data_IF_230241710033
#
_entry.id   IF_230241710033
#
_cell.length_a   1.000
_cell.length_b   1.000
_cell.length_c   1.000
_cell.angle_alpha   90.00
_cell.angle_beta   90.00
_cell.angle_gamma   90.00
#
_symmetry.space_group_name_H-M   'P 1'
#
loop_
_entity.id
_entity.type
_entity.pdbx_description
1 polymer ?
#
# COMPACT_ATOMS: atom_id res chain seq x y z
N UNK A 1 -18.03 5.64 7.48
CA UNK A 1 -18.47 5.70 6.21
C UNK A 1 -17.79 6.03 5.38
N UNK A 2 -17.82 5.87 3.79
CA UNK A 2 -17.47 6.41 2.92
C UNK A 2 -18.02 7.86 2.66
N UNK A 3 -19.28 8.55 3.44
CA UNK A 3 -20.04 9.42 3.26
C UNK A 3 -19.58 10.38 4.01
N UNK A 4 -18.94 10.56 4.88
CA UNK A 4 -19.12 11.72 6.47
C UNK A 4 -17.64 12.17 6.11
N UNK A 5 -17.65 13.56 6.77
CA UNK A 5 -16.82 14.16 6.60
C UNK A 5 -15.39 13.81 7.14
N UNK A 6 -14.41 14.29 6.94
CA UNK A 6 -13.11 13.76 8.03
C UNK A 6 -13.19 14.56 9.33
N UNK A 7 -13.13 13.43 10.25
CA UNK A 7 -13.36 13.89 11.93
C UNK A 7 -11.87 13.86 12.74
N UNK A 8 -11.70 14.81 13.35
CA UNK A 8 -10.11 15.05 13.65
C UNK A 8 -10.27 14.44 15.64
N UNK A 9 -9.66 14.01 16.07
CA UNK A 9 -9.05 13.38 17.37
C UNK A 9 -7.63 14.01 17.94
N UNK A 10 -7.57 14.64 18.92
CA UNK A 10 -6.49 14.56 19.28
C UNK A 10 -5.87 13.58 20.81
N UNK A 11 -4.63 13.91 21.06
CA UNK A 11 -3.67 13.45 22.22
C UNK A 11 -2.54 14.01 22.63
N UNK A 12 -2.43 14.03 23.71
CA UNK A 12 -0.99 14.10 24.37
C UNK A 12 0.18 13.58 23.92
N UNK A 13 -0.43 12.00 23.25
CA UNK A 13 0.35 11.09 23.21
C UNK A 13 0.33 10.11 21.86
N UNK A 14 0.79 9.89 21.19
CA UNK A 14 0.85 9.13 19.69
C UNK A 14 0.03 7.84 20.04
N UNK A 15 0.24 7.25 21.22
CA UNK A 15 -0.35 5.91 21.74
C UNK A 15 -1.80 6.48 22.17
N UNK A 16 -2.26 7.53 22.24
CA UNK A 16 -3.50 7.83 22.96
C UNK A 16 -3.32 7.94 24.23
N UNK A 17 -4.44 8.28 25.25
CA UNK A 17 -5.89 8.03 24.85
C UNK A 17 -6.26 8.78 23.83
N UNK A 18 -7.00 8.92 22.72
CA UNK A 18 -7.39 10.24 21.82
C UNK A 18 -8.84 10.72 22.12
N UNK A 19 -9.28 11.32 22.28
CA UNK A 19 -10.48 12.29 22.18
C UNK A 19 -10.85 12.89 21.16
N UNK A 20 -12.24 12.44 20.53
CA UNK A 20 -12.38 13.40 19.52
C UNK A 20 -12.83 14.97 19.67
N UNK A 21 -12.37 15.88 18.71
CA UNK A 21 -12.20 17.18 18.57
C UNK A 21 -13.70 17.65 17.87
N UNK A 22 -13.97 17.05 16.55
CA UNK A 22 -14.67 17.73 15.94
C UNK A 22 -15.08 17.00 14.27
N UNK A 23 -15.21 17.66 13.33
CA UNK A 23 -15.27 17.20 12.24
C UNK A 23 -14.70 18.24 11.76
N UNK A 24 -13.95 18.28 10.46
CA UNK A 24 -13.86 19.22 9.56
C UNK A 24 -15.09 20.05 8.16
N UNK A 25 -15.01 21.43 8.71
CA UNK A 25 -16.03 22.17 8.35
C UNK A 25 -15.96 23.40 7.76
N UNK A 26 -16.57 24.16 6.82
CA UNK A 26 -16.46 25.21 6.02
C UNK A 26 -16.87 26.08 7.50
N UNK A 27 -16.28 27.20 7.11
CA UNK A 27 -16.51 28.92 8.31
C UNK A 27 -18.18 28.84 9.03
N UNK A 28 -19.04 29.15 8.07
CA UNK A 28 -20.67 28.82 8.34
C UNK A 28 -21.11 27.51 8.81
N UNK A 29 -19.78 26.69 9.47
CA UNK A 29 -20.24 25.53 10.61
C UNK A 29 -20.43 24.28 9.66
N UNK A 30 -20.92 24.45 8.39
CA UNK A 30 -21.58 23.27 7.21
C UNK A 30 -20.02 22.46 7.04
N UNK A 31 -20.82 21.00 7.36
CA UNK A 31 -19.54 19.46 6.71
C UNK A 31 -19.12 19.75 5.98
N UNK A 32 -17.72 19.74 5.55
CA UNK A 32 -16.62 19.70 4.19
C UNK A 32 -17.06 18.42 3.81
N UNK A 33 -17.76 18.74 2.74
CA UNK A 33 -18.34 17.18 1.71
C UNK A 33 -18.35 18.05 0.18
N UNK A 34 -17.83 18.59 -0.51
CA UNK A 34 -18.13 19.07 -1.77
C UNK A 34 -17.43 17.81 -2.45
N UNK A 35 -16.15 16.71 -1.78
CA UNK A 35 -15.51 16.06 -2.34
C UNK A 35 -15.43 14.78 -1.61
N UNK A 36 -14.70 13.97 -1.90
CA UNK A 36 -15.11 12.44 -1.28
C UNK A 36 -14.00 12.36 -0.39
N UNK A 37 -13.91 12.56 0.85
CA UNK A 37 -13.59 12.70 2.00
C UNK A 37 -12.70 11.42 2.60
N UNK A 38 -12.25 10.55 1.77
CA UNK A 38 -11.48 9.53 2.19
C UNK A 38 -10.41 9.57 2.11
N UNK A 39 -9.73 8.88 2.91
CA UNK A 39 -7.85 8.40 3.47
C UNK A 39 -7.32 9.51 3.88
N UNK A 40 -7.65 10.54 4.19
CA UNK A 40 -6.80 11.88 4.50
C UNK A 40 -5.69 11.37 4.82
N UNK A 41 -4.62 12.11 4.38
CA UNK A 41 -3.31 12.62 4.89
C UNK A 41 -3.16 14.23 5.49
N UNK A 42 -1.87 14.40 6.64
CA UNK A 42 -1.82 15.54 6.94
C UNK A 42 -0.23 16.40 6.78
N UNK A 43 -0.17 17.30 7.10
CA UNK A 43 1.08 18.11 6.72
C UNK A 43 1.00 19.15 7.84
N UNK A 44 2.02 19.41 8.64
CA UNK A 44 2.08 21.22 9.11
C UNK A 44 3.44 21.73 8.30
N UNK A 45 2.65 22.44 7.62
CA UNK A 45 3.55 23.11 6.71
C UNK A 45 3.85 24.71 7.17
N UNK A 46 5.47 24.63 7.54
CA UNK A 46 5.44 25.54 8.10
C UNK A 46 4.39 26.61 9.06
N UNK A 47 3.68 26.12 9.90
CA UNK A 47 2.22 26.57 10.70
C UNK A 47 0.97 26.36 9.72
N UNK A 48 1.06 26.17 8.12
CA UNK A 48 -0.03 26.22 7.65
C UNK A 48 -0.49 24.57 7.55
N UNK A 49 -1.59 24.05 8.16
CA UNK A 49 -2.03 22.45 8.72
C UNK A 49 -3.05 22.45 7.50
N UNK A 50 -2.63 21.57 6.08
CA UNK A 50 -2.93 21.15 5.20
C UNK A 50 -3.74 19.64 5.04
N UNK A 51 -4.06 19.48 4.67
CA UNK A 51 -5.18 17.96 4.57
C UNK A 51 -5.02 17.48 2.61
N UNK A 52 -5.14 16.58 2.86
CA UNK A 52 -4.87 16.09 1.32
C UNK A 52 -5.79 14.75 1.89
N UNK A 53 -6.85 14.37 0.57
CA UNK A 53 -8.04 13.00 0.74
C UNK A 53 -7.94 12.88 -1.12
N UNK A 54 -9.64 11.76 -0.51
CA UNK A 54 -9.90 11.58 -1.81
C UNK A 54 -10.21 10.18 -2.91
N UNK A 55 -10.44 10.00 -3.61
CA UNK A 55 -10.20 8.39 -4.33
C UNK A 55 -10.96 8.40 -5.60
N UNK A 56 -10.31 7.67 -6.22
CA UNK A 56 -10.75 7.08 -7.70
C UNK A 56 -10.22 8.37 -8.53
N UNK A 57 -9.50 8.28 -9.39
CA UNK A 57 -9.48 9.13 -10.89
C UNK A 57 -10.88 8.79 -11.87
N UNK A 58 -10.85 9.30 -12.98
CA UNK A 58 -12.44 9.19 -13.37
C UNK A 58 -12.09 7.80 -14.17
N UNK A 59 -10.88 7.71 -14.79
CA UNK A 59 -10.43 6.16 -15.85
C UNK A 59 -10.65 5.15 -15.21
N UNK A 60 -10.39 5.32 -13.27
CA UNK A 60 -10.44 4.16 -12.83
C UNK A 60 -12.19 3.35 -12.93
N UNK A 61 -13.25 4.21 -13.03
CA UNK A 61 -14.20 4.29 -13.41
C UNK A 61 -14.29 2.98 -14.41
N UNK A 62 -13.68 3.43 -15.60
CA UNK A 62 -14.00 2.46 -16.71
C UNK A 62 -13.15 1.26 -17.34
N UNK A 63 -11.96 0.78 -16.18
CA UNK A 63 -11.31 -0.36 -15.96
C UNK A 63 -12.03 -1.15 -15.41
N UNK A 64 -12.92 -0.41 -14.22
CA UNK A 64 -13.49 -1.28 -13.11
C UNK A 64 -14.82 -2.08 -13.15
N UNK A 65 -15.62 -1.72 -14.68
CA UNK A 65 -16.90 -1.50 -14.63
C UNK A 65 -16.85 -1.79 -16.13
N UNK A 66 -17.52 -2.74 -16.92
CA UNK A 66 -18.08 -3.63 -17.85
C UNK A 66 -18.81 -2.91 -18.77
N UNK A 67 -19.06 -1.39 -17.90
CA UNK A 67 -20.24 -0.20 -18.94
C UNK A 67 -19.86 1.02 -18.12
N UNK A 68 -19.40 2.14 -18.51
CA UNK A 68 -19.53 3.09 -18.12
C UNK A 68 -20.77 3.83 -17.51
N UNK A 69 -22.15 3.54 -17.69
CA UNK A 69 -23.00 4.02 -16.65
C UNK A 69 -23.33 3.43 -15.60
N UNK A 70 -22.92 2.02 -15.33
CA UNK A 70 -22.93 1.29 -14.25
C UNK A 70 -21.71 1.98 -12.93
N UNK A 71 -20.53 2.17 -14.31
CA UNK A 71 -19.54 3.20 -13.13
C UNK A 71 -20.29 4.17 -12.24
N UNK A 72 -20.32 5.26 -13.37
CA UNK A 72 -21.65 6.49 -12.74
C UNK A 72 -22.71 6.06 -11.61
N UNK A 73 -23.30 5.26 -11.98
CA UNK A 73 -24.14 4.59 -10.86
C UNK A 73 -24.16 3.73 -9.40
N UNK A 74 -22.86 3.41 -9.52
CA UNK A 74 -22.65 3.07 -8.32
C UNK A 74 -21.64 3.92 -7.82
N UNK A 75 -21.16 5.25 -8.46
CA UNK A 75 -20.28 6.26 -7.84
C UNK A 75 -21.25 6.79 -6.91
N UNK A 76 -22.41 7.63 -7.56
CA UNK A 76 -23.71 8.40 -7.47
C UNK A 76 -24.31 7.57 -6.00
N UNK A 77 -24.48 6.34 -5.93
CA UNK A 77 -25.17 5.89 -4.61
C UNK A 77 -23.93 5.44 -4.01
N UNK A 78 -23.15 5.22 -4.14
CA UNK A 78 -21.92 4.95 -2.99
C UNK A 78 -21.32 6.46 -2.37
N UNK A 79 -21.67 7.36 -3.02
CA UNK A 79 -20.88 8.73 -2.22
C UNK A 79 -22.26 9.92 -1.97
N UNK A 80 -23.12 9.68 -2.69
CA UNK A 80 -24.60 10.33 -2.50
C UNK A 80 -24.29 11.60 -3.09
N UNK A 81 -23.44 11.22 -4.70
CA UNK A 81 -23.26 12.30 -6.02
C UNK A 81 -24.07 12.28 -6.60
N UNK A 82 -24.63 13.60 -7.40
CA UNK A 82 -25.16 13.82 -8.44
C UNK A 82 -24.43 13.20 -9.75
N UNK A 83 -25.00 13.00 -10.70
CA UNK A 83 -24.50 12.63 -11.96
C UNK A 83 -23.45 13.63 -12.64
N UNK A 84 -23.66 15.13 -12.54
CA UNK A 84 -23.05 16.05 -12.50
C UNK A 84 -21.45 16.22 -12.01
N UNK A 85 -22.27 16.01 -10.81
CA UNK A 85 -20.25 15.84 -10.28
C UNK A 85 -19.71 15.14 -10.18
N UNK A 86 -20.20 13.64 -10.61
CA UNK A 86 -19.17 12.32 -10.99
C UNK A 86 -18.74 12.89 -12.53
N UNK A 87 -19.32 13.72 -12.96
CA UNK A 87 -18.60 13.60 -14.63
C UNK A 87 -18.16 15.06 -14.71
N UNK A 88 -17.83 15.89 -13.98
CA UNK A 88 -17.35 17.03 -14.15
C UNK A 88 -15.78 16.82 -14.27
N UNK A 89 -15.28 17.24 -15.37
CA UNK A 89 -13.41 17.35 -15.78
C UNK A 89 -12.90 18.29 -14.86
N UNK A 90 -13.34 19.42 -15.01
CA UNK A 90 -12.82 20.34 -13.82
C UNK A 90 -13.79 20.34 -12.71
N UNK A 91 -13.63 20.15 -11.78
CA UNK A 91 -14.36 20.67 -10.51
C UNK A 91 -14.83 18.76 -9.86
N UNK A 92 -14.68 17.59 -10.72
CA UNK A 92 -14.73 16.37 -10.50
C UNK A 92 -14.77 15.92 -8.69
N UNK A 93 -15.89 15.35 -8.37
CA UNK A 93 -15.39 14.52 -6.89
C UNK A 93 -14.31 14.00 -6.78
N UNK A 94 -14.05 13.10 -7.96
CA UNK A 94 -12.84 12.31 -7.77
C UNK A 94 -11.74 13.16 -7.95
N UNK A 95 -10.43 12.16 -7.43
CA UNK A 95 -9.41 12.15 -7.33
C UNK A 95 -8.58 12.83 -6.45
N UNK A 96 -7.28 13.19 -5.98
CA UNK A 96 -7.19 13.57 -4.68
C UNK A 96 -7.33 15.07 -4.42
N UNK A 97 -7.76 15.71 -3.30
CA UNK A 97 -7.56 16.88 -2.97
C UNK A 97 -6.95 17.29 -2.01
N UNK A 98 -6.86 18.77 -2.13
CA UNK A 98 -6.56 19.57 -0.77
C UNK A 98 -6.78 20.57 -0.51
N UNK A 99 -7.17 21.12 1.11
CA UNK A 99 -7.37 21.78 1.83
C UNK A 99 -6.54 22.47 2.77
N UNK A 100 -6.73 23.65 3.29
CA UNK A 100 -5.98 24.14 4.46
C UNK A 100 -7.16 24.14 5.67
N UNK A 101 -6.93 23.92 6.85
CA UNK A 101 -7.19 24.07 8.25
C UNK A 101 -7.19 24.98 8.74
N UNK A 102 -7.83 26.14 9.55
CA UNK A 102 -6.83 26.76 10.67
C UNK A 102 -6.01 26.18 11.97
N UNK A 103 -5.96 26.93 13.36
CA UNK A 103 -5.45 26.18 14.11
C UNK A 103 -6.56 25.59 15.00
N UNK A 104 -7.12 26.06 14.89
CA UNK A 104 -8.49 24.78 15.56
C UNK A 104 -8.32 23.24 14.87
N UNK A 105 -7.73 23.12 13.78
CA UNK A 105 -7.35 21.87 13.20
C UNK A 105 -9.03 21.71 12.47
N UNK A 106 -9.89 21.99 12.16
CA UNK A 106 -11.93 21.94 11.47
C UNK A 106 -12.02 22.60 10.99
N UNK A 107 -11.29 24.26 10.98
CA UNK A 107 -12.68 25.19 10.12
C UNK A 107 -11.88 25.12 8.42
N UNK A 108 -12.06 25.11 7.61
CA UNK A 108 -11.24 25.08 6.33
C UNK A 108 -10.84 26.70 6.13
N UNK A 109 -9.84 26.91 5.31
CA UNK A 109 -9.62 28.22 5.23
C UNK A 109 -9.04 28.51 3.69
N UNK A 110 -9.16 27.20 2.78
CA UNK A 110 -8.86 27.51 1.54
C UNK A 110 -10.15 26.62 1.13
N UNK A 111 -10.25 26.75 -0.48
CA UNK A 111 -11.20 26.00 -1.63
C UNK A 111 -10.04 24.70 -1.67
N UNK A 112 -10.98 23.64 -1.83
CA UNK A 112 -10.69 22.18 -2.65
C UNK A 112 -10.40 22.75 -3.39
N UNK A 113 -9.02 22.02 -3.77
CA UNK A 113 -8.63 21.48 -5.16
C UNK A 113 -7.53 20.75 -4.83
N UNK A 114 -7.97 20.70 -6.51
CA UNK A 114 -6.65 19.07 -6.90
C UNK A 114 -5.87 19.42 -7.02
N UNK A 115 -4.80 17.87 -6.64
CA UNK A 115 -3.45 18.39 -6.92
C UNK A 115 -2.90 17.42 -7.79
N UNK A 116 -3.51 16.15 -8.47
CA UNK A 116 -3.43 15.51 -9.51
C UNK A 116 -4.72 15.94 -9.94
N UNK A 117 -4.76 15.81 -11.85
CA UNK A 117 -5.77 15.98 -12.35
C UNK A 117 -6.53 14.37 -12.35
N UNK A 118 -8.06 14.72 -12.10
CA UNK A 118 -9.08 13.56 -11.75
C UNK A 118 -9.01 12.62 -13.38
N UNK A 119 -8.90 13.56 -14.62
CA UNK A 119 -8.59 12.41 -15.62
C UNK A 119 -6.90 12.75 -15.88
N UNK A 120 -6.53 11.35 -16.28
CA UNK A 120 -4.93 11.47 -16.28
C UNK A 120 -4.61 10.69 -17.79
N UNK A 121 -5.79 10.55 -18.50
CA UNK A 121 -5.39 10.29 -19.82
C UNK A 121 -4.30 11.42 -20.61
N UNK A 122 -3.24 11.53 -21.39
CA UNK A 122 -2.50 12.59 -21.42
C UNK A 122 -1.73 13.11 -20.77
N UNK A 123 -1.83 12.19 -19.39
CA UNK A 123 -0.73 12.86 -18.53
C UNK A 123 0.79 12.69 -17.37
N UNK A 124 1.34 12.06 -17.01
CA UNK A 124 1.97 11.61 -16.48
C UNK A 124 1.81 10.75 -15.67
N UNK A 125 0.48 10.66 -15.27
CA UNK A 125 -0.58 9.85 -14.27
C UNK A 125 -0.82 8.83 -15.08
N UNK A 126 -1.07 8.73 -16.46
CA UNK A 126 -1.74 7.33 -16.89
C UNK A 126 -2.03 6.25 -17.06
N UNK A 127 -0.36 5.56 -16.62
CA UNK A 127 -0.84 4.21 -16.28
C UNK A 127 -0.89 3.86 -14.79
N UNK A 128 -0.77 5.18 -14.06
CA UNK A 128 -0.56 5.48 -12.55
C UNK A 128 -1.77 6.21 -11.95
N UNK A 129 -2.89 5.78 -12.46
CA UNK A 129 -3.85 7.02 -12.08
C UNK A 129 -3.93 7.23 -10.09
N UNK A 130 -4.10 7.92 -9.50
CA UNK A 130 -4.71 7.90 -8.38
C UNK A 130 -5.84 7.28 -8.04
N UNK A 131 -5.59 5.88 -6.64
CA UNK A 131 -6.91 5.81 -6.47
C UNK A 131 -7.38 5.43 -4.64
N UNK A 132 -6.38 5.70 -4.00
CA UNK A 132 -6.65 5.64 -2.24
C UNK A 132 -5.51 6.00 -1.67
N UNK A 133 -5.22 6.23 -0.23
CA UNK A 133 -4.16 6.75 0.31
C UNK A 133 -3.13 7.76 0.51
N UNK A 134 -3.86 8.54 0.39
CA UNK A 134 -3.17 10.26 0.80
C UNK A 134 -2.31 10.04 1.63
N UNK A 135 -0.81 10.47 1.41
CA UNK A 135 0.53 10.82 2.12
C UNK A 135 1.09 12.05 1.71
N UNK A 136 1.40 12.44 2.55
CA UNK A 136 2.68 13.46 2.18
C UNK A 136 3.66 14.08 3.37
N UNK A 137 4.79 13.95 2.43
CA UNK A 137 6.16 14.60 2.89
C UNK A 137 6.72 16.00 1.98
N UNK A 138 7.47 16.88 3.21
CA UNK A 138 7.81 17.47 2.17
C UNK A 138 9.77 17.22 2.41
N UNK A 139 10.25 17.22 1.48
CA UNK A 139 11.88 17.14 1.98
C UNK A 139 12.66 17.65 0.78
N UNK A 140 13.30 18.67 1.09
CA UNK A 140 14.54 19.26 0.38
C UNK A 140 13.89 20.63 -0.06
N UNK A 141 12.61 20.75 0.72
CA UNK A 141 12.08 22.06 -0.05
C UNK A 141 10.77 21.58 -0.90
N UNK A 142 10.95 19.84 -1.63
CA UNK A 142 10.02 19.34 -2.59
C UNK A 142 8.75 18.80 -1.72
N UNK A 143 7.60 18.42 -2.17
CA UNK A 143 6.77 18.05 -1.41
C UNK A 143 6.85 16.38 -2.15
N UNK A 144 6.45 15.37 -2.00
CA UNK A 144 5.70 13.89 -2.35
C UNK A 144 4.86 13.85 -1.39
N UNK A 145 4.05 13.73 -2.72
CA UNK A 145 2.63 13.07 -2.61
C UNK A 145 2.84 11.68 -2.29
N UNK A 146 2.51 10.54 -1.74
CA UNK A 146 2.29 9.05 -1.89
C UNK A 146 0.99 8.67 -1.54
N UNK A 147 1.05 7.69 -2.94
CA UNK A 147 -0.36 7.23 -3.15
C UNK A 147 -0.70 5.71 -3.69
N UNK A 148 -1.69 5.23 -3.66
CA UNK A 148 -1.68 3.78 -3.81
C UNK A 148 -2.84 4.33 -5.25
N UNK A 149 -1.96 3.39 -6.60
CA UNK A 149 -2.45 3.95 -7.84
C UNK A 149 -3.55 2.78 -7.84
N UNK A 150 -4.54 2.86 -9.07
CA UNK A 150 -5.28 1.89 -9.71
C UNK A 150 -5.04 0.63 -9.57
N UNK A 151 -3.80 0.27 -9.83
CA UNK A 151 -3.07 -1.02 -10.12
C UNK A 151 -3.37 -2.18 -8.84
N UNK A 152 -3.68 -1.14 -7.68
CA UNK A 152 -4.28 -2.39 -6.46
C UNK A 152 -3.28 -2.93 -5.99
N UNK A 153 -1.70 -2.89 -6.75
CA UNK A 153 -0.63 -3.68 -6.30
C UNK A 153 1.11 -2.47 -5.37
N UNK A 154 0.52 -1.34 -5.63
CA UNK A 154 1.87 -0.65 -6.06
C UNK A 154 1.33 0.78 -5.10
N UNK A 155 2.64 1.15 -4.34
CA UNK A 155 2.51 2.60 -3.72
C UNK A 155 3.36 2.96 -4.70
N UNK A 156 2.98 4.15 -5.03
CA UNK A 156 3.51 5.20 -5.68
C UNK A 156 3.81 6.47 -5.22
N UNK A 157 4.64 7.43 -5.84
CA UNK A 157 4.57 8.89 -5.57
C UNK A 157 4.69 9.71 -6.31
N UNK A 158 4.26 11.19 -6.14
CA UNK A 158 4.25 12.39 -7.28
C UNK A 158 4.85 13.73 -6.47
N UNK A 159 5.39 13.92 -7.41
CA UNK A 159 6.45 15.06 -6.55
C UNK A 159 5.70 16.67 -7.28
N UNK A 160 6.27 17.64 -6.65
CA UNK A 160 5.72 19.27 -6.85
C UNK A 160 7.01 19.65 -5.73
N UNK A 161 7.30 21.21 -6.35
CA UNK A 161 7.98 22.13 -5.35
C UNK A 161 6.56 23.07 -5.14
N UNK A 162 5.39 23.02 -5.28
CA UNK A 162 4.51 23.46 -4.80
C UNK A 162 3.40 21.82 -4.13
N UNK A 163 2.91 22.79 -2.92
CA UNK A 163 1.88 22.43 -1.46
C UNK A 163 0.68 21.31 -2.28
N UNK A 164 -0.23 22.06 -3.42
CA UNK A 164 -1.20 22.42 -3.71
C UNK A 164 -1.25 22.26 -5.29
N UNK A 165 -0.28 21.92 -6.03
CA UNK A 165 -0.46 22.25 -7.78
C UNK A 165 0.39 21.33 -8.15
N UNK A 166 0.75 21.58 -9.57
CA UNK A 166 1.76 21.24 -10.43
C UNK A 166 2.60 19.94 -9.77
N UNK A 167 1.94 18.56 -9.30
CA UNK A 167 2.42 17.39 -8.94
C UNK A 167 2.55 16.51 -10.42
N UNK A 168 4.07 15.98 -10.30
CA UNK A 168 4.49 14.95 -11.51
C UNK A 168 4.67 13.79 -11.07
N UNK A 169 3.92 12.59 -11.69
CA UNK A 169 4.27 11.20 -11.62
C UNK A 169 5.92 10.97 -11.32
N UNK A 170 6.10 10.54 -10.13
CA UNK A 170 7.59 10.16 -9.73
C UNK A 170 8.13 8.27 -10.00
N UNK A 171 7.42 7.77 -9.51
CA UNK A 171 7.25 6.42 -10.15
C UNK A 171 6.44 5.10 -9.36
N UNK A 172 6.94 4.30 -8.79
CA UNK A 172 6.59 3.48 -8.14
C UNK A 172 7.80 3.09 -6.41
N UNK A 173 7.31 3.40 -5.19
CA UNK A 173 7.98 2.84 -4.35
C UNK A 173 8.47 1.54 -4.28
N UNK A 174 7.30 0.80 -4.08
CA UNK A 174 7.23 -0.92 -3.99
C UNK A 174 5.93 -1.32 -4.72
N UNK A 175 5.67 -2.84 -5.18
CA UNK A 175 4.45 -3.18 -5.24
C UNK A 175 4.74 -4.50 -4.49
N UNK A 176 3.39 -5.06 -4.23
CA UNK A 176 3.14 -6.17 -3.58
C UNK A 176 3.37 -7.49 -4.83
N UNK A 177 4.06 -8.05 -4.89
CA UNK A 177 4.49 -9.32 -5.75
C UNK A 177 5.56 -9.10 -6.20
N UNK A 178 5.95 -8.11 -5.74
CA UNK A 178 7.31 -7.15 -6.71
C UNK A 178 7.16 -6.97 -8.37
N UNK A 179 5.72 -6.83 -8.73
CA UNK A 179 5.16 -6.15 -9.95
C UNK A 179 6.24 -4.73 -10.67
N UNK A 180 6.75 -5.05 -11.80
CA UNK A 180 7.43 -4.03 -12.04
C UNK A 180 8.74 -3.99 -11.81
N UNK A 181 9.20 -4.58 -10.62
CA UNK A 181 10.60 -4.71 -10.01
C UNK A 181 11.36 -5.81 -11.12
N UNK A 182 12.23 -5.13 -11.49
CA UNK A 182 13.00 -5.91 -13.08
C UNK A 182 12.10 -6.44 -14.21
N UNK A 183 11.28 -5.58 -14.06
CA UNK A 183 10.27 -6.13 -15.29
C UNK A 183 9.48 -7.28 -15.13
N UNK A 184 9.01 -7.47 -13.70
CA UNK A 184 8.03 -8.51 -12.86
C UNK A 184 6.58 -8.06 -14.12
N UNK A 185 5.89 -9.27 -14.24
CA UNK A 185 4.43 -8.45 -15.28
C UNK A 185 3.54 -9.23 -13.45
N UNK A 186 2.39 -8.74 -13.45
CA UNK A 186 1.50 -8.51 -12.93
C UNK A 186 1.09 -10.42 -12.58
N UNK A 187 0.96 -11.03 -13.70
CA UNK A 187 0.90 -12.37 -13.74
C UNK A 187 1.95 -13.19 -13.40
N UNK A 188 3.14 -12.52 -12.96
CA UNK A 188 4.21 -13.44 -12.45
C UNK A 188 4.57 -13.09 -11.07
N UNK A 189 3.41 -12.15 -10.20
CA UNK A 189 3.42 -11.68 -9.00
C UNK A 189 3.71 -13.06 -7.87
N UNK A 190 4.43 -12.26 -6.72
CA UNK A 190 5.06 -13.46 -5.97
C UNK A 190 4.29 -13.52 -4.53
N UNK A 191 3.34 -12.62 -4.74
CA UNK A 191 2.17 -12.37 -3.56
C UNK A 191 1.13 -12.61 -3.88
N UNK A 192 -0.34 -12.77 -3.27
CA UNK A 192 -1.53 -12.20 -3.22
C UNK A 192 -1.32 -10.71 -3.88
N UNK A 193 -2.27 -10.15 -4.30
CA UNK A 193 -1.98 -8.53 -4.15
C UNK A 193 -3.33 -7.96 -4.13
N UNK A 194 -3.91 -7.11 -4.23
CA UNK A 194 -5.26 -6.67 -4.35
C UNK A 194 -5.43 -5.12 -3.46
N UNK A 195 -4.78 -4.90 -2.23
CA UNK A 195 -4.17 -3.04 -1.81
C UNK A 195 -3.32 -2.73 -1.24
N UNK A 196 -3.00 -1.76 -1.75
CA UNK A 196 -1.82 -1.21 -0.54
C UNK A 196 -2.17 -0.11 -0.13
N UNK A 197 -1.59 0.62 0.93
CA UNK A 197 -1.71 1.41 1.76
C UNK A 197 -0.06 2.30 2.17
N UNK A 198 0.47 3.50 2.70
CA UNK A 198 1.14 3.29 3.28
C UNK A 198 2.11 4.58 2.96
N UNK A 199 3.07 5.20 3.08
CA UNK A 199 3.98 5.97 3.49
C UNK A 199 5.61 6.20 3.35
N UNK A 200 6.44 6.91 3.16
CA UNK A 200 7.45 7.41 3.83
C UNK A 200 7.79 7.85 5.12
N UNK A 201 8.85 7.40 5.23
CA UNK A 201 9.85 7.83 7.04
C UNK A 201 11.06 8.04 7.06
N UNK A 202 11.20 9.02 8.04
CA UNK A 202 13.10 8.54 7.90
C UNK A 202 13.06 8.27 9.45
N UNK A 203 13.85 7.25 9.60
CA UNK A 203 14.19 6.96 11.07
C UNK A 203 15.67 6.53 11.21
N UNK A 204 16.23 7.35 11.77
CA UNK A 204 17.53 7.69 12.06
C UNK A 204 18.58 7.76 11.21
N UNK A 205 17.84 9.10 10.31
CA UNK A 205 19.06 8.74 9.37
C UNK A 205 18.69 7.99 7.90
N UNK A 206 17.71 7.05 7.51
CA UNK A 206 17.56 6.24 6.85
C UNK A 206 15.92 6.73 6.75
N UNK A 207 15.79 6.73 5.05
CA UNK A 207 14.63 6.40 4.69
C UNK A 207 13.89 5.20 4.72
N UNK A 208 12.78 5.37 4.97
CA UNK A 208 11.99 3.74 4.61
C UNK A 208 10.63 3.98 4.17
N UNK A 209 9.98 3.11 3.32
CA UNK A 209 8.50 3.17 2.72
C UNK A 209 8.36 2.33 3.85
N UNK A 210 6.79 1.97 4.35
CA UNK A 210 6.29 1.37 4.93
C UNK A 210 4.95 1.41 4.12
N UNK A 211 4.16 0.36 4.28
CA UNK A 211 3.10 -0.53 3.25
C UNK A 211 2.71 -1.61 3.96
N UNK A 212 1.80 -2.19 3.01
CA UNK A 212 1.06 -3.16 3.85
C UNK A 212 1.06 -4.63 2.55
N UNK A 213 0.90 -5.61 3.06
CA UNK A 213 0.84 -6.80 1.99
C UNK A 213 -1.00 -7.61 2.68
N UNK A 214 -1.69 -8.31 1.74
CA UNK A 214 -2.35 -9.12 2.47
C UNK A 214 -1.94 -10.43 2.65
N UNK A 215 -2.79 -10.64 3.57
CA UNK A 215 -2.77 -12.00 4.61
C UNK A 215 -4.05 -12.97 4.68
N UNK A 216 -4.27 -13.93 5.36
CA UNK A 216 -5.74 -14.55 5.26
C UNK A 216 -6.56 -14.73 4.18
N UNK A 217 -6.22 -15.01 2.72
CA UNK A 217 -6.89 -15.01 1.82
C UNK A 217 -8.17 -13.76 1.57
N UNK A 218 -7.71 -12.93 2.16
CA UNK A 218 -8.61 -11.31 2.49
C UNK A 218 -7.67 -10.49 2.20
N UNK A 219 -8.28 -9.33 1.54
CA UNK A 219 -8.27 -8.09 1.45
C UNK A 219 -8.85 -7.21 2.97
N UNK A 220 -9.24 -7.61 3.86
CA UNK A 220 -9.51 -6.56 5.02
C UNK A 220 -8.12 -7.35 6.04
N UNK A 221 -7.18 -8.26 5.60
CA UNK A 221 -6.40 -9.19 6.62
C UNK A 221 -4.92 -8.70 5.95
N UNK A 222 -4.07 -7.75 6.67
CA UNK A 222 -3.09 -7.02 6.75
C UNK A 222 -1.75 -7.25 7.42
N UNK A 223 -0.78 -7.20 6.97
CA UNK A 223 0.45 -7.55 7.24
C UNK A 223 1.29 -5.88 7.26
N UNK A 224 1.44 -5.29 7.85
CA UNK A 224 3.03 -4.57 7.84
C UNK A 224 3.76 -4.91 7.90
N UNK A 225 4.58 -3.93 6.80
CA UNK A 225 5.98 -3.83 6.09
C UNK A 225 6.73 -3.06 5.95
N UNK A 226 7.91 -3.06 5.86
CA UNK A 226 8.79 -1.81 5.70
C UNK A 226 10.04 -2.08 5.24
N UNK A 227 10.02 -1.38 3.82
CA UNK A 227 11.60 -1.75 3.09
C UNK A 227 12.44 -0.13 3.09
N UNK A 228 14.15 -0.47 3.76
CA UNK A 228 14.64 0.68 2.74
C UNK A 228 14.91 1.39 1.48
N UNK A 229 13.98 2.23 1.24
CA UNK A 229 14.38 3.47 0.16
C UNK A 229 15.80 4.42 0.17
N UNK A 230 15.98 4.65 -1.14
CA UNK A 230 17.15 6.07 -1.38
C UNK A 230 16.48 6.96 -2.03
N UNK A 231 16.64 8.18 -1.36
CA UNK A 231 15.91 9.22 -2.03
C UNK A 231 17.19 9.58 -3.16
N UNK A 232 17.34 9.68 -4.48
CA UNK A 232 18.67 10.25 -4.55
C UNK A 232 18.97 11.71 -5.25
N UNK A 233 19.96 12.10 -5.54
CA UNK A 233 19.91 13.47 -5.90
C UNK A 233 19.20 14.47 -6.58
N UNK A 234 18.68 14.03 -7.48
CA UNK A 234 17.84 14.66 -8.41
C UNK A 234 16.12 14.25 -7.75
N UNK A 235 16.02 13.85 -6.44
CA UNK A 235 14.84 13.80 -5.55
C UNK A 235 14.20 12.09 -6.02
N UNK A 236 14.38 11.79 -6.98
CA UNK A 236 13.76 10.32 -7.45
C UNK A 236 14.37 9.14 -6.55
N UNK A 237 12.84 8.08 -6.40
CA UNK A 237 12.99 7.00 -5.22
C UNK A 237 12.48 5.78 -6.42
N UNK A 238 14.14 5.25 -6.44
CA UNK A 238 14.16 3.94 -7.11
C UNK A 238 13.08 2.74 -7.02
N UNK A 239 12.29 1.90 -7.32
CA UNK A 239 11.54 0.95 -6.92
C UNK A 239 12.48 -0.20 -6.11
N UNK A 240 11.80 -0.23 -5.19
CA UNK A 240 12.56 -1.37 -3.89
C UNK A 240 12.06 -2.41 -4.01
N UNK A 241 12.71 -3.84 -4.05
CA UNK A 241 12.12 -5.09 -3.76
C UNK A 241 11.56 -5.37 -2.28
N UNK A 242 10.44 -5.93 -2.16
CA UNK A 242 9.77 -6.75 -0.94
C UNK A 242 10.78 -7.67 -0.34
N UNK A 243 11.61 -7.83 0.93
CA UNK A 243 11.88 -7.95 1.69
C UNK A 243 11.65 -8.81 2.80
N UNK A 244 12.75 -9.59 3.53
CA UNK A 244 12.49 -10.02 4.98
C UNK A 244 12.78 -9.15 5.88
N UNK A 245 13.46 -8.30 5.53
CA UNK A 245 14.48 -7.31 6.43
C UNK A 245 13.76 -6.31 7.82
N UNK A 246 12.97 -5.68 6.52
CA UNK A 246 12.15 -4.71 7.41
C UNK A 246 12.84 -3.43 7.50
N UNK A 247 12.40 -2.82 9.21
CA UNK A 247 13.22 -2.15 9.76
C UNK A 247 14.82 -2.47 10.12
N UNK A 248 14.86 -4.09 9.73
CA UNK A 248 16.59 -4.02 9.98
C UNK A 248 17.63 -3.49 9.25
N UNK A 249 17.13 -2.86 7.90
CA UNK A 249 17.70 -2.73 6.89
C UNK A 249 18.58 -3.11 6.31
N UNK A 250 19.38 -4.07 6.68
CA UNK A 250 20.30 -4.69 6.09
C UNK A 250 19.49 -6.38 6.55
N UNK A 251 20.34 -7.54 5.85
CA UNK A 251 20.16 -9.08 5.92
C UNK A 251 19.95 -9.33 7.24
N UNK A 252 19.37 -10.18 7.50
CA UNK A 252 19.32 -10.50 8.60
C UNK A 252 20.24 -11.61 9.31
N UNK A 253 20.16 -11.89 10.54
CA UNK A 253 21.63 -13.00 10.89
C UNK A 253 20.97 -14.31 10.36
N UNK A 254 22.06 -15.03 9.27
CA UNK A 254 22.01 -16.51 9.01
C UNK A 254 22.07 -17.41 10.11
N UNK A 255 21.83 -16.96 11.29
CA UNK A 255 21.36 -18.16 12.85
C UNK A 255 20.20 -17.89 13.06
N UNK A 256 19.54 -18.17 14.27
CA UNK A 256 18.83 -18.55 14.80
C UNK A 256 17.50 -19.33 14.38
N UNK A 257 16.45 -18.38 14.84
CA UNK A 257 14.81 -18.98 14.55
C UNK A 257 14.28 -17.92 14.11
N UNK A 258 13.28 -17.56 13.06
CA UNK A 258 12.47 -17.04 12.82
C UNK A 258 10.92 -17.36 12.51
N UNK A 259 10.30 -16.57 12.35
CA UNK A 259 8.11 -16.90 12.07
C UNK A 259 8.90 -17.26 10.43
N UNK A 260 7.40 -18.17 9.98
CA UNK A 260 7.66 -18.23 8.32
C UNK A 260 7.11 -17.15 8.21
N UNK A 261 6.46 -16.43 8.19
CA UNK A 261 5.29 -15.19 7.93
C UNK A 261 6.34 -13.70 7.54
N UNK A 262 7.09 -13.97 7.98
CA UNK A 262 8.50 -13.41 7.58
C UNK A 262 8.80 -13.49 5.94
N UNK A 263 8.41 -14.79 5.21
CA UNK A 263 8.49 -14.89 3.68
C UNK A 263 8.65 -13.65 2.96
N UNK A 264 9.15 -13.12 2.73
CA UNK A 264 8.80 -12.08 1.31
C UNK A 264 7.81 -12.28 0.78
N UNK A 265 8.44 -13.50 -0.49
CA UNK A 265 7.44 -13.80 -1.37
C UNK A 265 6.97 -15.03 -1.13
N UNK A 266 5.31 -15.72 -1.58
CA UNK A 266 4.39 -16.77 -1.19
C UNK A 266 3.78 -16.99 -2.29
N UNK A 267 4.17 -18.04 -3.45
CA UNK A 267 3.75 -18.02 -4.36
C UNK A 267 3.43 -19.65 -4.61
N UNK A 268 2.36 -19.82 -5.36
CA UNK A 268 2.21 -21.66 -6.31
C UNK A 268 1.90 -21.42 -7.68
N UNK A 269 2.85 -20.20 -8.41
CA UNK A 269 3.07 -19.52 -9.47
C UNK A 269 1.48 -19.27 -10.10
N UNK A 270 0.61 -18.98 -9.44
CA UNK A 270 -0.64 -18.16 -10.02
C UNK A 270 -1.37 -17.68 -8.83
N UNK A 271 -0.51 -16.39 -8.48
CA UNK A 271 -1.42 -15.83 -6.93
C UNK A 271 -2.64 -14.75 -7.63
N UNK A 272 -3.55 -14.67 -6.58
CA UNK A 272 -4.77 -14.36 -6.92
C UNK A 272 -4.71 -12.64 -7.06
N UNK A 273 -5.48 -11.66 -7.61
CA UNK A 273 -5.41 -10.48 -7.47
C UNK A 273 -6.80 -10.13 -7.48
N UNK A 274 -7.34 -8.91 -6.46
CA UNK A 274 -8.70 -8.53 -6.59
C UNK A 274 -8.82 -7.59 -5.43
N UNK A 275 -10.02 -6.86 -5.41
CA UNK A 275 -10.52 -6.22 -4.30
C UNK A 275 -11.39 -6.22 -3.62
N UNK A 276 -11.31 -6.16 -2.36
CA UNK A 276 -13.09 -6.34 -1.70
C UNK A 276 -13.71 -7.61 -1.63
N UNK A 277 -12.28 -9.09 -1.32
CA UNK A 277 -12.77 -9.54 -1.50
C UNK A 277 -12.12 -10.76 -0.16
N UNK A 278 -12.87 -12.08 -0.06
CA UNK A 278 -12.30 -13.21 0.32
C UNK A 278 -12.60 -14.33 -0.37
N UNK A 279 -10.90 -15.02 -0.26
CA UNK A 279 -10.92 -15.96 -1.26
C UNK A 279 -10.93 -17.29 -0.93
N UNK A 280 -11.73 -18.06 -1.76
CA UNK A 280 -12.01 -19.46 -1.46
C UNK A 280 -11.06 -20.32 -2.16
N UNK A 281 -10.25 -20.49 -3.16
CA UNK A 281 -9.72 -20.87 -3.85
C UNK A 281 -8.48 -21.11 -2.98
N UNK A 282 -7.91 -22.37 -3.04
CA UNK A 282 -6.44 -22.92 -2.24
C UNK A 282 -5.09 -22.50 -2.66
N UNK A 283 -4.47 -21.30 -2.04
CA UNK A 283 -3.02 -20.94 -2.50
C UNK A 283 -2.02 -20.31 -0.78
N UNK A 284 -0.74 -20.87 -0.83
CA UNK A 284 -0.48 -20.23 -0.06
C UNK A 284 -0.58 -19.09 0.86
N UNK A 285 -0.67 -19.13 1.70
CA UNK A 285 -0.96 -17.58 2.68
C UNK A 285 0.07 -17.74 4.00
N UNK A 286 -0.05 -16.35 4.15
CA UNK A 286 0.47 -15.85 5.59
C UNK A 286 -0.78 -16.08 6.62
N UNK A 287 -0.68 -16.55 7.79
CA UNK A 287 -2.23 -16.79 8.53
C UNK A 287 -2.18 -17.06 9.78
N UNK A 288 -2.84 -16.83 10.82
CA UNK A 288 -2.67 -17.71 12.01
C UNK A 288 -3.90 -18.65 12.79
N UNK A 289 -3.10 -19.31 13.82
CA UNK A 289 -4.30 -20.21 14.87
C UNK A 289 -3.89 -19.63 16.23
N UNK A 290 -4.86 -19.04 17.07
CA UNK A 290 -4.46 -18.28 18.33
C UNK A 290 -3.40 -17.26 18.06
N UNK A 291 -1.97 -17.62 18.91
CA UNK A 291 -1.01 -16.51 18.66
C UNK A 291 0.19 -17.40 17.83
N UNK A 292 0.10 -18.49 17.17
CA UNK A 292 0.52 -18.95 16.13
C UNK A 292 0.62 -18.90 14.78
N UNK A 293 1.46 -17.94 14.06
CA UNK A 293 1.93 -17.82 13.13
C UNK A 293 2.43 -18.09 12.26
N UNK A 294 1.90 -18.96 11.17
CA UNK A 294 2.52 -20.12 10.14
C UNK A 294 1.85 -19.44 8.11
N UNK A 295 2.72 -20.15 7.49
CA UNK A 295 2.43 -19.84 6.20
C UNK A 295 1.50 -21.28 6.19
N UNK A 296 -0.01 -20.90 5.65
CA UNK A 296 -1.01 -22.14 5.62
C UNK A 296 -0.90 -22.14 3.74
N UNK A 297 -1.69 -23.76 4.08
CA UNK A 297 -2.21 -24.37 2.35
C UNK A 297 -0.78 -24.56 1.43
N UNK A 298 -0.17 -24.89 1.97
CA UNK A 298 1.48 -25.33 1.57
C UNK A 298 0.85 -26.27 0.66
N UNK A 299 1.32 -26.29 -0.82
CA UNK A 299 1.03 -27.39 -1.88
C UNK A 299 2.39 -27.97 -2.67
N UNK A 300 2.70 -28.52 -3.56
CA UNK A 300 3.51 -28.85 -4.49
C UNK A 300 4.02 -27.78 -5.60
N UNK A 301 4.92 -27.60 -5.48
CA UNK A 301 5.72 -26.23 -6.14
C UNK A 301 5.53 -24.96 -5.78
N UNK A 302 4.72 -24.81 -4.10
CA UNK A 302 4.88 -23.69 -3.46
C UNK A 302 6.24 -23.02 -3.04
N UNK A 303 6.56 -22.14 -3.50
CA UNK A 303 7.86 -21.31 -3.22
C UNK A 303 7.35 -20.29 -2.33
N UNK A 304 8.45 -20.23 -0.95
CA UNK A 304 8.85 -18.80 0.20
C UNK A 304 10.03 -18.67 -0.25
N UNK A 305 9.95 -17.25 -0.66
CA UNK A 305 11.08 -16.49 -0.36
C UNK A 305 11.49 -15.65 0.74
N UNK A 306 12.95 -15.89 1.33
CA UNK A 306 13.63 -15.36 2.23
C UNK A 306 14.27 -14.58 2.15
N UNK A 307 14.17 -13.22 2.36
CA UNK A 307 15.57 -12.02 1.76
C UNK A 307 15.97 -11.21 2.35
N UNK A 308 16.68 -10.91 3.14
CA UNK A 308 18.41 -11.73 3.22
C UNK A 308 18.96 -11.82 4.13
N UNK A 309 19.67 -12.86 4.37
CA UNK A 309 20.38 -13.10 5.48
C UNK A 309 21.65 -13.21 5.37
N UNK A 310 22.58 -12.51 6.29
CA UNK A 310 24.00 -12.95 5.88
C UNK A 310 24.59 -14.51 6.79
N UNK A 311 24.54 -15.15 6.05
CA UNK A 311 24.97 -16.29 6.34
C UNK A 311 26.72 -16.53 6.77
N UNK A 312 27.23 -16.75 8.03
CA UNK A 312 28.65 -17.16 8.18
C UNK A 312 28.41 -18.37 8.82
N UNK A 313 29.47 -19.29 8.51
CA UNK A 313 29.27 -21.06 9.02
C UNK A 313 28.26 -21.95 9.41
N UNK A 314 26.63 -21.22 8.80
CA UNK A 314 25.66 -21.81 9.29
C UNK A 314 25.52 -23.63 8.47
N UNK A 315 25.21 -24.63 9.28
CA UNK A 315 25.96 -25.82 9.05
C UNK A 315 24.52 -26.67 8.80
N UNK A 316 23.29 -26.03 9.29
CA UNK A 316 22.46 -27.10 8.78
C UNK A 316 21.27 -25.56 9.09
N UNK A 317 20.04 -26.41 8.61
CA UNK A 317 18.20 -25.81 7.97
C UNK A 317 17.71 -26.39 8.59
N UNK A 318 16.73 -25.74 9.61
CA UNK A 318 15.54 -26.39 9.80
C UNK A 318 14.13 -26.15 9.59
N UNK A 319 13.15 -26.43 9.42
CA UNK A 319 11.62 -26.19 9.28
C UNK A 319 10.90 -26.96 9.99
N UNK A 320 9.94 -25.98 10.95
CA UNK A 320 8.97 -26.43 11.87
C UNK A 320 7.69 -26.29 10.46
N UNK A 321 6.97 -27.36 11.01
CA UNK A 321 5.47 -27.76 9.83
C UNK A 321 4.97 -28.41 10.64
N UNK A 322 3.74 -28.95 10.20
CA UNK A 322 2.68 -29.35 10.44
C UNK A 322 2.09 -30.08 9.51
N UNK A 323 1.31 -31.58 9.36
CA UNK A 323 0.21 -31.52 8.16
C UNK A 323 0.47 -33.23 8.12
N UNK A 324 -0.32 -33.50 6.91
CA UNK A 324 -0.44 -35.04 6.58
C UNK A 324 0.73 -35.86 5.66
N UNK A 325 1.19 -34.99 4.85
CA UNK A 325 1.50 -35.26 3.46
C UNK A 325 3.08 -35.54 3.19
N UNK A 326 3.16 -36.53 2.58
CA UNK A 326 4.73 -36.50 2.66
C UNK A 326 5.41 -36.28 1.33
N UNK A 327 6.45 -35.58 1.41
CA UNK A 327 7.22 -34.63 0.74
C UNK A 327 8.89 -34.31 0.95
N UNK A 328 8.97 -33.23 0.30
CA UNK A 328 10.76 -32.54 0.84
C UNK A 328 9.93 -31.31 0.54
N UNK A 329 11.11 -30.19 1.77
CA UNK A 329 11.23 -29.16 0.84
C UNK A 329 12.41 -28.99 0.64
N UNK A 330 12.41 -28.27 -0.49
CA UNK A 330 13.76 -27.89 -1.42
C UNK A 330 14.21 -26.57 -1.04
N UNK A 331 15.69 -26.74 -0.54
CA UNK A 331 16.45 -25.18 -0.82
C UNK A 331 17.15 -24.74 -1.34
N UNK A 332 16.82 -23.24 -2.08
CA UNK A 332 17.55 -23.29 -2.69
C UNK A 332 18.37 -21.58 -2.64
N UNK A 333 19.49 -21.03 -3.00
CA UNK A 333 19.96 -19.49 -2.94
C UNK A 333 19.55 -18.78 -4.05
N UNK A 334 18.91 -19.56 -4.67
CA UNK A 334 18.22 -18.33 -6.04
C UNK A 334 16.30 -18.89 -6.19
N UNK A 335 15.56 -18.01 -7.17
CA UNK A 335 14.16 -18.20 -7.07
C UNK A 335 13.92 -19.09 -8.12
N UNK A 336 14.85 -19.70 -8.95
CA UNK A 336 14.59 -20.78 -9.67
C UNK A 336 14.79 -22.39 -9.63
N UNK A 337 14.89 -22.31 -8.10
CA UNK A 337 15.45 -23.51 -7.40
C UNK A 337 16.34 -24.26 -7.94
N UNK A 338 17.41 -24.19 -9.16
CA UNK A 338 18.47 -24.87 -9.49
C UNK A 338 19.70 -24.82 -8.57
N UNK A 339 19.96 -24.21 -8.16
CA UNK A 339 20.87 -24.29 -7.20
C UNK A 339 20.76 -24.67 -5.55
N UNK A 340 20.53 -26.21 -5.59
CA UNK A 340 20.07 -26.64 -4.59
C UNK A 340 20.75 -26.34 -3.02
N UNK A 341 20.89 -26.00 -2.72
CA UNK A 341 21.48 -26.55 -0.61
C UNK A 341 21.29 -26.83 0.24
N UNK A 342 20.01 -27.51 0.17
CA UNK A 342 19.95 -28.36 0.72
C UNK A 342 18.14 -29.07 0.66
N UNK A 343 17.87 -30.39 0.88
CA UNK A 343 16.47 -30.65 0.73
C UNK A 343 16.67 -31.45 2.56
N UNK A 344 14.78 -31.32 2.68
CA UNK A 344 14.07 -31.12 4.08
C UNK A 344 13.32 -32.44 3.73
N UNK A 345 13.74 -34.06 3.84
CA UNK A 345 12.27 -34.88 4.21
C UNK A 345 11.03 -34.02 4.61
N UNK A 346 10.40 -33.84 4.45
CA UNK A 346 8.83 -34.39 5.07
C UNK A 346 7.47 -35.64 5.25
N UNK A 347 7.72 -35.77 6.21
CA UNK A 347 6.67 -36.67 7.09
C UNK A 347 5.14 -35.97 7.67
N UNK A 348 4.19 -37.43 7.97
CA UNK A 348 2.96 -36.76 8.62
C UNK A 348 3.58 -36.07 9.96
N UNK A 349 2.92 -35.43 10.53
CA UNK A 349 3.30 -34.43 11.88
C UNK A 349 2.35 -33.52 12.19
N UNK A 350 1.98 -33.73 13.58
CA UNK A 350 0.66 -33.07 14.57
C UNK A 350 1.42 -31.72 14.94
#
# INVERSE_FOLDING_TARGET
>A
GYNGPISVAVSDSPAGPFRYLGFVHYPDGSPMLNYICFDPGVINDDGTIRIYYGTWSDEALDKDFQNHEEAIQTVMQRYHKSRNEVLQTEGSVMGPCTVTVGDDMLTVTSEPRHIIPAYTIGTSFEEHPFFEASSIRKIGGKYYFIYSSWQNHELCYATSDLPDRDFVFGGTIVSNGDVGYHGRSEKDRLNMTGTTHGSIECINGQWYVFYHRLTHKSDYSRQACAEPITILPDGSIPQVEITSCGLNGKPLHGTGTYPAVIACNITNGHMPHGSNKIYTDSFPNATHCGEDRFIGEIQDGTMLGYKYFAFSGAKEIGVQYRGSCNGKFVVSDNMDGKNIVAEIPVAPAD
#
